data_IF_510128294553
#
_entry.id   IF_510128294553
#
_cell.length_a   1.000
_cell.length_b   1.000
_cell.length_c   1.000
_cell.angle_alpha   90.00
_cell.angle_beta   90.00
_cell.angle_gamma   90.00
#
_symmetry.space_group_name_H-M   'P 1'
#
loop_
_entity.id
_entity.type
_entity.pdbx_description
1 polymer ?
#
# COMPACT_ATOMS: atom_id res chain seq x y z
N UNK A 1 -68.93 6.93 -31.81
CA UNK A 1 -69.04 8.14 -30.90
C UNK A 1 -67.90 8.05 -29.85
N UNK A 2 -67.29 8.96 -29.97
CA UNK A 2 -66.63 10.47 -29.16
C UNK A 2 -66.43 9.94 -27.64
N UNK A 3 -65.48 10.06 -27.40
CA UNK A 3 -64.09 11.21 -26.94
C UNK A 3 -64.54 11.98 -26.08
N UNK A 4 -63.80 12.34 -24.64
CA UNK A 4 -63.44 13.35 -24.10
C UNK A 4 -63.24 13.01 -22.90
N UNK A 5 -61.19 13.22 -22.73
CA UNK A 5 -60.24 13.70 -21.82
C UNK A 5 -61.16 14.70 -20.39
N UNK A 6 -60.54 14.42 -19.00
CA UNK A 6 -60.15 15.24 -18.31
C UNK A 6 -58.93 16.09 -18.74
N UNK A 7 -58.79 17.44 -18.66
CA UNK A 7 -57.19 18.16 -18.28
C UNK A 7 -57.03 17.70 -17.12
N UNK A 8 -55.59 17.76 -17.31
CA UNK A 8 -54.45 18.18 -15.75
C UNK A 8 -53.94 19.59 -15.93
N UNK A 9 -54.22 20.09 -14.66
CA UNK A 9 -53.68 21.23 -13.96
C UNK A 9 -52.90 20.80 -12.67
N UNK A 10 -51.79 20.10 -12.64
CA UNK A 10 -50.90 21.23 -11.93
C UNK A 10 -50.63 21.88 -10.70
N UNK A 11 -49.67 21.32 -9.89
CA UNK A 11 -49.23 21.91 -8.86
C UNK A 11 -49.76 22.47 -7.50
N UNK A 12 -49.55 21.26 -6.11
CA UNK A 12 -48.86 22.24 -5.30
C UNK A 12 -47.39 21.15 -4.77
N UNK A 13 -46.10 21.24 -5.05
CA UNK A 13 -45.07 21.23 -4.30
C UNK A 13 -44.33 19.42 -3.75
N UNK A 14 -43.82 19.18 -4.33
CA UNK A 14 -42.25 19.34 -3.79
C UNK A 14 -41.88 17.92 -2.88
N UNK A 15 -41.10 17.19 -2.62
CA UNK A 15 -40.18 16.82 -3.58
C UNK A 15 -39.12 15.79 -2.62
N UNK A 16 -38.38 14.92 -3.04
CA UNK A 16 -37.86 13.80 -2.64
C UNK A 16 -37.79 12.60 -2.79
N UNK A 17 -38.03 11.52 -3.83
CA UNK A 17 -38.26 10.02 -3.25
C UNK A 17 -37.37 9.87 -5.37
N UNK A 18 -36.51 10.21 -5.74
CA UNK A 18 -36.10 9.63 -6.95
C UNK A 18 -34.43 9.73 -7.04
N UNK A 19 -33.32 9.17 -6.11
CA UNK A 19 -32.36 9.01 -6.74
C UNK A 19 -31.76 8.07 -5.66
N UNK A 20 -31.61 7.37 -6.26
CA UNK A 20 -30.73 6.01 -5.81
C UNK A 20 -30.55 5.24 -6.94
N UNK A 21 -29.44 4.49 -6.69
CA UNK A 21 -28.40 4.26 -7.82
C UNK A 21 -28.03 5.15 -9.25
N UNK A 22 -26.89 5.41 -8.96
CA UNK A 22 -25.54 4.46 -9.15
C UNK A 22 -24.52 5.53 -8.39
N UNK A 23 -23.90 4.56 -7.22
CA UNK A 23 -22.49 4.33 -6.98
C UNK A 23 -22.49 3.50 -5.94
N UNK A 24 -22.28 2.23 -7.12
CA UNK A 24 -21.07 1.66 -7.26
C UNK A 24 -19.99 1.55 -8.36
N UNK A 25 -19.03 2.31 -8.55
CA UNK A 25 -18.24 2.80 -9.71
C UNK A 25 -16.96 4.14 -9.31
N UNK A 26 -16.38 4.21 -8.04
CA UNK A 26 -15.26 4.59 -7.84
C UNK A 26 -14.57 4.08 -6.76
N UNK A 27 -13.97 2.88 -6.79
CA UNK A 27 -12.87 2.79 -6.24
C UNK A 27 -11.74 2.16 -6.95
N UNK A 28 -11.46 2.11 -8.18
CA UNK A 28 -10.20 1.89 -9.01
C UNK A 28 -9.49 3.39 -8.78
N UNK A 29 -9.03 3.31 -8.04
CA UNK A 29 -7.51 4.44 -7.10
C UNK A 29 -6.31 3.41 -7.54
N UNK A 30 -5.86 3.71 -9.10
CA UNK A 30 -4.34 3.45 -9.00
C UNK A 30 -3.18 3.76 -8.03
N UNK A 31 -3.25 2.29 -6.66
CA UNK A 31 -2.08 2.58 -5.81
C UNK A 31 -0.85 2.38 -6.49
N UNK A 32 -0.30 2.96 -7.68
CA UNK A 32 1.22 3.00 -7.87
C UNK A 32 1.96 4.08 -7.13
N UNK A 33 1.70 4.90 -6.06
CA UNK A 33 2.25 5.94 -5.59
C UNK A 33 2.23 5.92 -3.48
N UNK A 34 2.71 4.15 -3.48
CA UNK A 34 3.67 4.45 -2.35
C UNK A 34 4.52 3.46 -2.29
N UNK A 35 5.85 4.57 -2.52
CA UNK A 35 7.11 3.67 -2.18
C UNK A 35 7.64 4.97 -1.56
N UNK A 36 7.69 4.34 -0.08
CA UNK A 36 8.59 5.12 0.86
C UNK A 36 7.77 6.27 1.47
N UNK A 37 6.35 6.03 1.94
CA UNK A 37 5.86 7.20 2.82
C UNK A 37 6.25 6.93 4.22
N UNK A 38 6.55 6.14 4.65
CA UNK A 38 6.80 5.72 6.08
C UNK A 38 7.89 6.85 6.65
N UNK A 39 8.73 6.77 5.72
CA UNK A 39 9.97 7.72 6.17
C UNK A 39 9.73 9.43 6.30
N UNK A 40 8.85 10.18 5.70
CA UNK A 40 8.24 11.48 5.51
C UNK A 40 7.96 11.92 6.35
N UNK A 41 6.35 11.53 7.00
CA UNK A 41 5.20 11.49 8.41
C UNK A 41 6.02 11.47 9.29
N UNK A 42 7.25 10.94 9.91
CA UNK A 42 7.56 10.92 11.38
C UNK A 42 8.88 12.24 11.29
N UNK A 43 9.35 12.97 10.02
CA UNK A 43 9.68 13.94 10.40
C UNK A 43 9.07 15.07 10.30
N UNK A 44 8.06 15.26 10.32
CA UNK A 44 6.88 16.68 10.42
C UNK A 44 6.72 16.13 11.06
N UNK A 45 6.72 17.74 11.68
CA UNK A 45 6.62 18.41 13.24
C UNK A 45 4.75 18.18 13.38
N UNK A 46 4.29 18.32 12.22
CA UNK A 46 2.53 18.98 12.83
C UNK A 46 2.17 16.87 12.89
N UNK A 47 2.53 16.51 12.23
CA UNK A 47 2.53 14.91 12.31
C UNK A 47 2.34 14.45 13.88
N UNK A 48 3.95 14.56 14.15
CA UNK A 48 3.97 14.09 15.33
C UNK A 48 3.25 14.82 16.11
N UNK A 49 2.91 16.16 16.35
CA UNK A 49 2.23 16.66 17.15
C UNK A 49 0.48 15.80 17.52
N UNK A 50 -0.14 15.73 15.83
CA UNK A 50 -1.68 14.89 15.92
C UNK A 50 -1.51 13.92 16.21
N UNK A 51 0.05 13.16 16.44
CA UNK A 51 0.06 11.71 16.42
C UNK A 51 0.18 11.59 18.12
N UNK A 52 0.99 12.63 18.53
CA UNK A 52 0.99 12.45 20.12
C UNK A 52 -0.32 13.01 20.74
N UNK A 53 -1.07 13.72 20.13
CA UNK A 53 -3.02 14.53 20.18
C UNK A 53 -3.85 12.88 20.51
N UNK A 54 -3.13 11.80 19.76
CA UNK A 54 -4.37 11.04 19.04
C UNK A 54 -3.73 9.50 20.28
N UNK A 55 -2.45 9.32 20.22
CA UNK A 55 -2.27 8.53 21.59
C UNK A 55 -2.73 8.85 23.40
N UNK A 56 -2.42 10.48 23.38
CA UNK A 56 -2.68 10.90 24.87
C UNK A 56 -4.66 10.68 24.94
N UNK A 57 -5.21 11.27 24.00
CA UNK A 57 -6.77 10.37 23.98
C UNK A 57 -7.33 9.62 24.05
N UNK A 58 -6.39 8.67 23.30
CA UNK A 58 -6.26 6.77 24.13
C UNK A 58 -6.03 6.62 25.40
N UNK A 59 -5.10 7.35 25.33
CA UNK A 59 -4.75 6.77 27.29
C UNK A 59 -6.00 7.62 28.12
N UNK A 60 -6.51 8.59 27.70
CA UNK A 60 -7.44 8.70 28.30
C UNK A 60 -9.08 8.47 28.14
N UNK A 61 -9.25 7.90 27.34
CA UNK A 61 -10.24 7.05 26.70
C UNK A 61 -10.35 5.70 27.39
N UNK A 62 -8.77 5.01 27.66
CA UNK A 62 -8.80 3.58 28.56
C UNK A 62 -9.00 4.06 29.74
N UNK A 63 -8.51 5.07 30.15
CA UNK A 63 -8.55 5.42 31.37
C UNK A 63 -10.12 5.66 32.23
N UNK A 64 -11.05 6.40 31.86
CA UNK A 64 -12.01 6.71 31.67
C UNK A 64 -12.96 5.50 31.33
N UNK A 65 -12.61 4.20 30.09
CA UNK A 65 -13.79 3.27 30.33
C UNK A 65 -13.11 2.56 31.38
N UNK A 66 -11.72 1.99 32.45
CA UNK A 66 -11.70 1.29 33.32
C UNK A 66 -12.22 1.95 34.01
N UNK A 67 -12.35 3.01 34.79
CA UNK A 67 -13.34 4.02 35.55
C UNK A 67 -14.55 3.46 35.39
N UNK A 68 -15.62 3.60 34.11
CA UNK A 68 -16.85 3.01 34.03
C UNK A 68 -16.98 2.06 34.14
N UNK A 69 -16.09 0.78 33.96
CA UNK A 69 -15.96 -0.42 34.15
C UNK A 69 -16.00 -0.63 35.85
N UNK A 70 -15.43 0.15 36.77
CA UNK A 70 -14.97 -0.23 38.15
C UNK A 70 -16.24 0.58 38.45
N UNK A 71 -16.86 1.67 38.35
CA UNK A 71 -17.79 2.27 38.58
C UNK A 71 -19.22 1.21 38.44
N UNK A 72 -19.37 0.23 37.61
CA UNK A 72 -20.31 0.00 37.08
C UNK A 72 -20.40 -1.72 37.20
N UNK A 73 -18.86 -2.03 38.23
CA UNK A 73 -18.76 -3.45 39.01
C UNK A 73 -18.96 -2.88 40.13
N UNK A 74 -19.04 -1.85 40.77
CA UNK A 74 -18.86 -1.68 42.04
C UNK A 74 -20.86 -1.32 42.34
N UNK A 75 -21.47 -0.86 41.52
CA UNK A 75 -22.82 -0.98 41.51
C UNK A 75 -23.49 -2.33 41.20
N UNK A 76 -22.75 -3.12 40.81
CA UNK A 76 -23.22 -4.60 40.05
C UNK A 76 -23.10 -5.12 42.01
N UNK A 77 -21.66 -5.22 42.34
CA UNK A 77 -21.30 -5.80 43.95
C UNK A 77 -22.39 -5.34 44.89
N UNK A 78 -22.24 -3.70 45.03
CA UNK A 78 -23.46 -3.23 45.77
C UNK A 78 -24.67 -3.91 45.67
N UNK A 79 -25.52 -4.13 44.41
CA UNK A 79 -26.32 -5.00 44.38
C UNK A 79 -26.82 -6.64 44.62
N UNK A 80 -25.45 -7.14 44.04
CA UNK A 80 -25.38 -8.72 44.83
C UNK A 80 -25.04 -8.66 46.13
N UNK A 81 -24.27 -8.09 47.01
CA UNK A 81 -24.67 -7.96 48.55
C UNK A 81 -25.85 -7.36 49.10
N UNK A 82 -26.32 -6.48 49.05
CA UNK A 82 -28.05 -5.92 48.98
C UNK A 82 -28.73 -7.26 48.78
N UNK A 83 -28.59 -8.29 47.00
CA UNK A 83 -29.61 -9.39 47.00
C UNK A 83 -28.94 -10.43 48.26
N UNK A 84 -27.73 -10.68 48.57
CA UNK A 84 -27.34 -11.67 49.43
C UNK A 84 -27.75 -10.91 51.05
N UNK A 85 -28.09 -9.54 51.48
CA UNK A 85 -28.51 -9.41 52.87
C UNK A 85 -30.16 -9.65 52.73
N UNK A 86 -30.30 -9.56 51.45
CA UNK A 86 -31.56 -9.94 51.41
C UNK A 86 -32.15 -11.50 51.55
N UNK A 87 -30.97 -12.24 50.68
CA UNK A 87 -31.12 -13.68 50.83
C UNK A 87 -30.69 -13.99 52.36
N UNK A 88 -30.27 -13.65 53.16
CA UNK A 88 -29.46 -14.01 54.51
C UNK A 88 -30.76 -13.91 55.88
N UNK A 89 -31.66 -13.54 54.98
CA UNK A 89 -32.86 -12.91 56.14
C UNK A 89 -33.65 -13.96 55.61
N UNK A 90 -33.76 -14.58 54.79
CA UNK A 90 -34.54 -15.65 54.67
C UNK A 90 -34.24 -17.24 53.76
N UNK A 91 -32.76 -17.75 55.09
CA UNK A 91 -31.92 -18.61 54.22
C UNK A 91 -31.34 -19.66 54.89
N UNK A 92 -31.25 -20.96 55.25
CA UNK A 92 -30.83 -22.27 55.93
C UNK A 92 -29.88 -22.59 55.18
N UNK A 93 -29.12 -23.04 55.12
CA UNK A 93 -28.25 -23.85 53.83
C UNK A 93 -27.83 -25.21 53.18
N UNK A 94 -27.84 -25.55 52.04
CA UNK A 94 -27.13 -26.83 51.74
C UNK A 94 -26.55 -26.30 50.49
N UNK A 95 -25.26 -26.84 50.38
CA UNK A 95 -24.31 -27.18 49.48
C UNK A 95 -24.40 -27.32 48.40
N UNK A 96 -23.88 -26.59 47.28
CA UNK A 96 -23.06 -27.89 45.90
C UNK A 96 -22.83 -26.92 44.73
N UNK A 97 -21.66 -26.92 44.31
CA UNK A 97 -20.79 -27.42 43.32
C UNK A 97 -21.46 -26.15 42.02
N UNK A 98 -20.25 -26.25 41.03
CA UNK A 98 -19.35 -26.50 40.03
C UNK A 98 -19.74 -25.54 38.64
N UNK A 99 -18.23 -25.14 38.37
CA UNK A 99 -17.88 -25.51 36.72
C UNK A 99 -18.49 -24.39 35.91
N UNK A 100 -17.79 -23.20 35.75
CA UNK A 100 -18.39 -22.27 34.47
C UNK A 100 -17.74 -20.92 34.29
N UNK A 101 -15.88 -21.20 34.87
CA UNK A 101 -14.77 -20.33 34.63
C UNK A 101 -14.26 -20.48 33.67
N UNK A 102 -13.90 -21.65 33.01
CA UNK A 102 -13.21 -22.22 31.99
C UNK A 102 -13.64 -21.99 30.33
N UNK A 103 -14.13 -21.58 29.73
CA UNK A 103 -14.74 -21.69 28.23
C UNK A 103 -14.59 -20.31 28.45
N UNK A 104 -14.00 -19.09 28.61
CA UNK A 104 -14.39 -17.91 28.14
C UNK A 104 -12.78 -17.50 27.31
N UNK A 105 -11.75 -18.21 27.15
CA UNK A 105 -10.80 -18.15 26.99
C UNK A 105 -9.97 -18.58 25.71
N UNK A 106 -10.59 -19.67 25.10
CA UNK A 106 -9.93 -20.24 23.61
C UNK A 106 -10.41 -18.93 22.72
N UNK A 107 -11.73 -18.36 22.33
CA UNK A 107 -12.22 -17.92 21.08
C UNK A 107 -11.71 -16.63 20.88
N UNK A 108 -11.06 -15.83 21.48
CA UNK A 108 -9.83 -14.26 21.41
C UNK A 108 -8.47 -14.52 20.62
N UNK A 109 -8.50 -15.93 20.28
CA UNK A 109 -6.96 -16.41 19.94
C UNK A 109 -6.93 -16.61 18.35
N UNK A 110 -7.75 -16.31 17.46
CA UNK A 110 -7.84 -16.49 15.64
C UNK A 110 -8.28 -15.25 15.27
N UNK A 111 -8.06 -13.90 16.01
CA UNK A 111 -8.16 -12.75 15.13
C UNK A 111 -6.88 -12.06 14.47
N UNK A 112 -5.93 -12.10 15.07
CA UNK A 112 -4.33 -11.82 14.93
C UNK A 112 -3.54 -12.36 14.36
N UNK A 113 -3.43 -12.88 13.31
CA UNK A 113 -2.76 -13.89 12.64
C UNK A 113 -2.36 -14.16 10.83
N UNK A 114 -1.87 -11.95 10.87
CA UNK A 114 -1.72 -12.03 9.44
C UNK A 114 -0.28 -10.75 9.80
N UNK A 115 0.81 -10.72 10.73
CA UNK A 115 1.49 -9.88 10.44
C UNK A 115 2.89 -10.32 10.78
N UNK A 116 3.73 -11.44 10.37
CA UNK A 116 4.82 -10.46 9.60
C UNK A 116 5.24 -11.86 7.89
N UNK A 117 4.81 -10.53 6.67
CA UNK A 117 5.64 -10.85 5.66
C UNK A 117 6.01 -9.86 5.09
N UNK A 118 6.71 -8.74 6.12
CA UNK A 118 7.59 -8.03 5.00
C UNK A 118 8.92 -7.32 5.84
N UNK A 119 9.56 -8.24 6.16
CA UNK A 119 11.11 -7.79 6.71
C UNK A 119 12.25 -9.04 5.50
N UNK A 120 11.98 -8.82 4.46
CA UNK A 120 13.30 -9.08 3.24
C UNK A 120 13.47 -7.89 2.00
N UNK A 121 14.16 -7.18 1.43
CA UNK A 121 14.31 -6.63 0.54
C UNK A 121 13.71 -5.76 0.16
N UNK A 122 14.95 -4.47 -0.62
CA UNK A 122 15.62 -4.37 -1.24
C UNK A 122 16.25 -2.66 -1.34
N UNK A 123 17.83 -3.06 -1.46
CA UNK A 123 18.40 -1.59 -1.57
C UNK A 123 18.09 -0.36 -2.32
N UNK A 124 18.23 1.08 -2.64
CA UNK A 124 18.71 1.58 -3.63
C UNK A 124 17.88 2.63 -3.93
N UNK A 125 17.99 4.05 -3.92
CA UNK A 125 18.03 5.13 -5.36
C UNK A 125 17.24 5.73 -4.89
N UNK A 126 16.77 7.37 -4.52
CA UNK A 126 16.92 8.13 -5.26
C UNK A 126 15.86 9.02 -6.61
N UNK A 127 15.40 10.05 -6.33
CA UNK A 127 13.80 10.85 -6.30
C UNK A 127 13.90 11.44 -8.16
N UNK A 128 12.82 11.54 -8.57
CA UNK A 128 11.98 11.95 -9.70
C UNK A 128 11.28 13.10 -9.33
N UNK A 129 11.27 14.14 -9.72
CA UNK A 129 9.82 15.33 -9.84
C UNK A 129 9.66 15.74 -10.97
N UNK A 130 7.92 14.99 -11.05
CA UNK A 130 6.67 15.52 -11.78
C UNK A 130 5.75 16.22 -11.30
N UNK A 131 5.11 17.04 -11.32
CA UNK A 131 3.93 17.78 -11.34
C UNK A 131 3.04 16.99 -11.29
N UNK A 132 2.13 16.71 -10.51
CA UNK A 132 0.68 16.32 -9.98
C UNK A 132 0.20 17.80 -9.66
N UNK A 133 -1.10 17.81 -10.27
CA UNK A 133 -2.06 18.40 -9.42
C UNK A 133 -2.35 18.43 -8.27
N UNK A 134 -1.08 19.38 -7.05
CA UNK A 134 -1.32 19.25 -5.94
C UNK A 134 -2.69 19.38 -5.21
N UNK A 135 -3.31 18.17 -4.86
CA UNK A 135 -4.15 18.45 -4.09
C UNK A 135 -3.44 19.18 -2.33
N UNK A 136 -3.76 20.28 -2.11
CA UNK A 136 -2.76 21.31 -1.35
C UNK A 136 -2.16 20.58 -0.06
N UNK A 137 -0.99 20.27 0.76
CA UNK A 137 -0.51 20.19 1.43
C UNK A 137 -0.70 21.40 2.46
N UNK A 138 -1.02 20.35 3.59
CA UNK A 138 -1.56 21.58 4.91
C UNK A 138 -0.36 21.43 5.93
N UNK A 139 0.59 22.14 6.02
CA UNK A 139 1.80 21.92 7.14
C UNK A 139 3.03 21.28 6.49
N UNK A 140 2.91 21.22 4.93
CA UNK A 140 3.58 20.17 4.25
C UNK A 140 3.61 18.81 4.47
N UNK A 141 2.00 18.38 5.11
CA UNK A 141 1.39 16.64 5.20
C UNK A 141 0.15 17.13 3.96
N UNK A 142 0.66 15.60 3.41
CA UNK A 142 -0.92 15.77 2.47
C UNK A 142 -2.31 15.84 3.34
N UNK A 143 -3.23 16.29 2.17
CA UNK A 143 -4.08 16.45 2.85
C UNK A 143 -5.22 15.52 3.26
N UNK A 144 -4.78 14.21 2.26
CA UNK A 144 -5.64 13.39 2.78
C UNK A 144 -5.16 12.79 4.07
N UNK A 145 -3.66 12.78 4.78
CA UNK A 145 -2.96 12.27 5.89
C UNK A 145 -3.62 13.19 6.89
N UNK A 146 -3.42 14.77 6.43
CA UNK A 146 -3.77 15.87 8.02
C UNK A 146 -5.35 15.25 7.89
N UNK A 147 -6.59 15.10 7.23
CA UNK A 147 -7.70 14.59 7.38
C UNK A 147 -7.93 13.84 8.06
N UNK A 148 -7.12 12.81 7.63
CA UNK A 148 -7.36 10.97 7.73
C UNK A 148 -6.75 11.34 9.76
N UNK A 149 -6.28 12.09 10.33
CA UNK A 149 -5.63 12.01 11.45
C UNK A 149 -6.61 12.74 12.34
N UNK A 150 -7.01 14.22 12.01
CA UNK A 150 -8.26 15.10 12.60
C UNK A 150 -8.97 13.86 12.07
N UNK A 151 -9.98 13.11 11.54
CA UNK A 151 -11.08 12.54 11.59
C UNK A 151 -10.81 11.50 12.95
N UNK A 152 -9.60 11.26 12.88
CA UNK A 152 -9.34 9.61 13.97
C UNK A 152 -9.39 10.79 15.58
N UNK A 153 -8.87 12.05 15.50
CA UNK A 153 -9.53 12.32 17.09
C UNK A 153 -10.27 13.34 17.23
N UNK A 154 -11.26 13.57 16.42
CA UNK A 154 -12.67 13.66 16.45
C UNK A 154 -13.41 12.34 16.47
N UNK A 155 -12.84 11.20 16.41
CA UNK A 155 -13.70 10.09 16.74
C UNK A 155 -13.43 9.77 18.25
N UNK A 156 -12.28 9.81 18.69
CA UNK A 156 -11.61 9.58 19.68
C UNK A 156 -12.73 10.66 20.86
N UNK A 157 -12.20 11.87 20.62
CA UNK A 157 -12.62 12.89 21.63
C UNK A 157 -14.79 12.66 21.85
N UNK A 158 -15.38 12.14 20.48
CA UNK A 158 -16.80 11.84 20.80
C UNK A 158 -16.91 10.10 21.61
N UNK A 159 -15.71 9.43 21.24
CA UNK A 159 -15.96 7.86 22.33
C UNK A 159 -15.68 8.77 23.69
N UNK A 160 -14.58 9.92 24.06
CA UNK A 160 -14.49 10.23 25.58
C UNK A 160 -16.00 11.15 25.83
N UNK A 161 -16.55 11.68 25.13
CA UNK A 161 -17.30 12.37 25.70
C UNK A 161 -18.95 11.57 25.56
N UNK A 162 -18.86 10.48 25.26
CA UNK A 162 -19.90 9.16 25.47
C UNK A 162 -19.63 8.01 26.69
N UNK A 163 -18.35 8.31 26.81
CA UNK A 163 -17.85 7.32 28.11
C UNK A 163 -17.94 8.72 29.25
N UNK A 164 -17.72 9.57 29.17
CA UNK A 164 -17.90 10.75 30.41
C UNK A 164 -19.28 10.59 30.89
N UNK A 165 -19.87 10.94 29.68
CA UNK A 165 -21.08 10.89 29.78
C UNK A 165 -22.08 9.91 30.64
N UNK A 166 -21.55 8.76 30.07
CA UNK A 166 -22.21 7.41 30.55
C UNK A 166 -21.91 6.84 31.97
N UNK A 167 -20.45 7.74 32.62
CA UNK A 167 -19.75 7.57 33.64
C UNK A 167 -20.35 8.61 34.63
N UNK A 168 -20.99 9.46 34.03
CA UNK A 168 -21.85 11.10 34.94
C UNK A 168 -23.35 10.39 35.14
N UNK A 169 -23.85 9.78 34.14
CA UNK A 169 -25.22 9.15 34.58
C UNK A 169 -25.07 7.80 35.29
N UNK A 170 -23.95 6.82 35.52
CA UNK A 170 -23.86 6.08 36.20
C UNK A 170 -23.91 6.66 37.75
N UNK A 171 -22.74 7.63 38.05
CA UNK A 171 -22.76 7.99 39.05
C UNK A 171 -23.86 9.05 39.67
N UNK A 172 -24.74 9.55 38.77
CA UNK A 172 -26.05 10.12 38.81
C UNK A 172 -26.95 9.20 39.64
N UNK A 173 -27.25 8.10 38.99
CA UNK A 173 -28.12 7.12 39.30
C UNK A 173 -27.94 6.39 40.83
N UNK A 174 -26.79 6.47 40.90
CA UNK A 174 -26.32 5.90 42.24
C UNK A 174 -26.86 6.97 43.30
N UNK A 175 -25.89 8.29 43.15
CA UNK A 175 -26.87 9.48 43.50
C UNK A 175 -28.17 9.49 43.92
N UNK A 176 -29.18 9.16 43.16
CA UNK A 176 -30.62 9.53 42.91
C UNK A 176 -31.61 7.78 43.34
N UNK A 177 -30.59 7.21 43.68
CA UNK A 177 -30.66 6.00 44.39
C UNK A 177 -31.10 5.89 45.70
N UNK A 178 -29.52 7.35 46.06
CA UNK A 178 -29.29 7.09 47.63
C UNK A 178 -30.37 8.49 48.47
N UNK A 179 -30.94 9.18 47.45
CA UNK A 179 -32.29 9.73 47.58
C UNK A 179 -32.86 10.08 47.91
N UNK A 180 -33.60 8.71 47.15
CA UNK A 180 -35.14 8.40 46.84
C UNK A 180 -35.36 7.83 48.43
N UNK A 181 -36.26 8.32 48.98
CA UNK A 181 -36.67 7.18 50.10
C UNK A 181 -37.39 5.99 49.70
N UNK A 182 -37.61 5.45 50.50
CA UNK A 182 -37.43 3.77 50.56
C UNK A 182 -39.34 3.41 49.96
N UNK A 183 -39.45 3.78 49.02
CA UNK A 183 -41.11 2.99 48.57
C UNK A 183 -40.72 1.82 47.83
N UNK A 184 -41.49 1.00 48.67
CA UNK A 184 -41.38 -0.58 48.35
C UNK A 184 -42.62 0.03 47.17
N UNK A 185 -42.24 0.05 45.69
CA UNK A 185 -42.90 -0.68 45.05
C UNK A 185 -42.87 -1.68 44.48
N UNK A 186 -43.95 -2.81 44.42
CA UNK A 186 -44.01 -4.21 43.93
C UNK A 186 -42.85 -4.63 43.19
N UNK A 187 -41.80 -5.43 43.62
CA UNK A 187 -41.25 -6.46 42.70
C UNK A 187 -42.40 -7.89 41.93
N UNK A 188 -43.19 -6.95 41.11
CA UNK A 188 -43.54 -7.47 40.32
C UNK A 188 -42.26 -7.89 39.06
N UNK A 189 -42.12 -8.85 38.56
CA UNK A 189 -40.71 -8.81 37.29
C UNK A 189 -40.91 -7.77 36.08
N UNK A 190 -40.08 -6.38 36.19
CA UNK A 190 -39.70 -6.12 34.93
C UNK A 190 -38.41 -6.96 34.30
N UNK A 191 -39.05 -8.14 33.95
CA UNK A 191 -38.30 -9.06 33.35
C UNK A 191 -37.44 -8.53 32.18
N UNK A 192 -35.96 -8.62 31.60
CA UNK A 192 -36.05 -7.83 30.52
C UNK A 192 -36.37 -8.26 29.21
N UNK A 193 -37.31 -7.93 29.23
CA UNK A 193 -38.21 -8.06 27.78
C UNK A 193 -37.42 -7.56 26.41
N UNK A 194 -36.37 -8.50 25.97
CA UNK A 194 -35.87 -8.08 24.83
C UNK A 194 -36.91 -7.58 23.96
N UNK A 195 -36.13 -6.23 22.96
CA UNK A 195 -37.01 -5.53 22.33
C UNK A 195 -37.50 -6.68 21.48
N UNK A 196 -39.11 -6.75 21.31
CA UNK A 196 -39.71 -7.36 20.73
C UNK A 196 -39.74 -7.41 18.92
N UNK A 197 -38.47 -7.04 18.34
CA UNK A 197 -38.07 -6.94 16.87
C UNK A 197 -37.05 -8.10 17.06
N UNK A 198 -36.52 -8.56 18.14
CA UNK A 198 -35.38 -9.79 18.57
C UNK A 198 -35.88 -10.89 18.43
N UNK A 199 -36.76 -10.72 19.54
CA UNK A 199 -37.65 -12.26 19.79
C UNK A 199 -38.25 -12.62 18.56
N UNK A 200 -38.87 -11.68 17.40
CA UNK A 200 -39.21 -12.37 16.20
C UNK A 200 -38.23 -12.91 15.56
N UNK A 201 -37.21 -12.05 15.61
CA UNK A 201 -35.94 -13.03 14.48
C UNK A 201 -35.21 -14.16 15.20
N UNK A 202 -35.53 -14.42 16.28
CA UNK A 202 -34.56 -15.89 17.23
C UNK A 202 -36.35 -17.17 17.49
N UNK A 203 -37.26 -16.77 17.29
CA UNK A 203 -38.18 -17.69 17.71
C UNK A 203 -38.47 -18.31 18.79
N UNK A 204 -37.35 -18.03 19.71
CA UNK A 204 -36.94 -19.03 20.95
C UNK A 204 -38.35 -18.96 21.94
N UNK A 205 -38.55 -20.74 22.15
CA UNK A 205 -39.73 -20.47 23.19
C UNK A 205 -39.32 -20.19 24.91
N UNK A 206 -39.97 -19.36 25.55
CA UNK A 206 -39.51 -18.84 26.77
C UNK A 206 -39.44 -19.84 27.45
N UNK A 207 -38.34 -19.88 29.00
CA UNK A 207 -37.96 -20.31 30.05
C UNK A 207 -39.22 -21.26 30.78
N UNK A 208 -40.32 -20.58 30.66
CA UNK A 208 -41.36 -20.96 31.50
C UNK A 208 -41.63 -22.27 30.99
N UNK A 209 -41.79 -22.05 29.57
CA UNK A 209 -42.90 -23.31 28.48
C UNK A 209 -41.38 -24.04 28.09
N UNK A 210 -40.44 -24.25 28.25
CA UNK A 210 -39.17 -25.24 27.92
C UNK A 210 -39.94 -26.37 28.32
N UNK A 211 -40.18 -26.62 29.22
CA UNK A 211 -41.19 -28.15 29.92
C UNK A 211 -41.97 -28.86 28.34
N UNK A 212 -42.75 -27.65 27.64
CA UNK A 212 -43.36 -28.47 26.67
C UNK A 212 -42.98 -29.06 25.47
N UNK A 213 -41.30 -28.63 25.33
CA UNK A 213 -40.71 -28.88 24.38
C UNK A 213 -39.23 -29.47 24.75
N UNK A 214 -39.47 -29.92 25.99
CA UNK A 214 -38.44 -31.10 26.22
C UNK A 214 -38.60 -32.70 25.76
N UNK A 215 -37.58 -32.90 25.25
CA UNK A 215 -37.35 -34.43 24.43
C UNK A 215 -37.35 -35.43 25.74
N UNK A 216 -38.11 -36.91 25.20
CA UNK A 216 -38.21 -37.74 26.65
C UNK A 216 -36.75 -38.23 26.89
N UNK A 217 -35.61 -38.65 26.30
CA UNK A 217 -34.74 -39.09 26.33
C UNK A 217 -33.87 -38.36 27.03
N UNK A 218 -32.84 -38.59 28.07
CA UNK A 218 -32.08 -37.98 28.53
C UNK A 218 -30.41 -38.51 28.48
N UNK A 219 -29.19 -38.21 27.54
CA UNK A 219 -28.10 -38.68 27.68
C UNK A 219 -27.54 -37.88 29.09
N UNK A 220 -26.99 -38.83 30.06
CA UNK A 220 -25.64 -38.53 30.79
C UNK A 220 -26.16 -36.68 31.45
N UNK A 221 -27.11 -36.93 31.60
CA UNK A 221 -27.81 -35.58 32.67
C UNK A 221 -27.71 -34.56 31.30
N UNK A 222 -27.78 -34.37 29.93
CA UNK A 222 -28.14 -33.68 28.89
C UNK A 222 -29.77 -34.25 28.91
N UNK A 223 -30.46 -33.17 28.33
CA UNK A 223 -31.78 -33.19 27.67
C UNK A 223 -31.91 -31.62 26.58
N UNK A 224 -32.13 -32.24 25.74
CA UNK A 224 -32.28 -32.02 24.22
C UNK A 224 -33.84 -31.07 23.84
N UNK A 225 -34.22 -29.44 23.39
CA UNK A 225 -35.18 -29.19 23.10
C UNK A 225 -35.40 -28.90 21.85
N UNK A 226 -36.42 -29.54 21.96
CA UNK A 226 -36.80 -29.44 19.97
C UNK A 226 -37.46 -28.53 19.85
N UNK A 227 -36.57 -27.08 19.87
CA UNK A 227 -36.37 -25.61 19.27
C UNK A 227 -36.91 -25.74 17.35
N UNK A 228 -37.69 -25.02 17.42
CA UNK A 228 -37.66 -23.98 15.90
C UNK A 228 -36.22 -23.67 14.97
N UNK A 229 -35.62 -23.75 14.69
CA UNK A 229 -34.45 -23.01 13.92
C UNK A 229 -34.97 -21.98 13.83
N UNK A 230 -34.18 -20.99 14.47
CA UNK A 230 -34.14 -19.39 14.07
C UNK A 230 -34.52 -18.70 12.54
N UNK A 231 -35.30 -18.04 12.50
CA UNK A 231 -35.81 -17.41 10.69
C UNK A 231 -34.61 -16.57 10.46
N UNK A 232 -33.74 -16.18 11.00
CA UNK A 232 -32.44 -14.94 10.54
C UNK A 232 -31.50 -16.67 9.83
N UNK A 233 -31.32 -17.69 10.59
CA UNK A 233 -30.39 -18.84 10.18
C UNK A 233 -30.98 -19.63 9.34
N UNK A 234 -32.37 -19.80 9.00
CA UNK A 234 -32.79 -20.68 8.18
C UNK A 234 -32.77 -19.90 6.80
N UNK A 235 -33.25 -18.35 6.72
CA UNK A 235 -32.95 -17.36 5.73
C UNK A 235 -31.52 -17.15 5.25
N UNK A 236 -30.51 -16.90 5.92
CA UNK A 236 -29.25 -17.10 6.10
C UNK A 236 -29.16 -18.32 4.77
N UNK A 237 -29.30 -20.05 5.54
CA UNK A 237 -29.03 -20.87 4.53
C UNK A 237 -29.88 -20.84 3.67
N UNK A 238 -30.86 -20.23 3.14
CA UNK A 238 -31.40 -20.16 1.82
C UNK A 238 -30.51 -19.17 0.86
N UNK A 239 -30.49 -18.34 1.30
CA UNK A 239 -29.49 -17.64 0.36
C UNK A 239 -28.18 -17.59 0.01
N UNK A 240 -27.08 -18.63 0.94
CA UNK A 240 -26.51 -19.40 0.34
C UNK A 240 -26.71 -20.28 -0.63
N UNK A 241 -27.44 -20.78 -0.32
CA UNK A 241 -27.87 -22.04 -1.80
C UNK A 241 -28.19 -21.05 -3.50
N UNK A 242 -29.12 -19.86 -2.78
CA UNK A 242 -29.24 -19.12 -4.25
C UNK A 242 -28.38 -18.49 -4.43
N UNK A 243 -27.29 -18.20 -3.85
CA UNK A 243 -25.87 -17.62 -4.18
C UNK A 243 -25.50 -18.55 -5.07
N UNK A 244 -24.70 -19.61 -4.61
CA UNK A 244 -24.38 -20.91 -5.19
C UNK A 244 -24.84 -20.82 -6.38
N UNK A 245 -25.94 -21.22 -6.57
CA UNK A 245 -27.04 -21.55 -7.67
C UNK A 245 -26.81 -20.05 -8.97
N UNK A 246 -26.73 -18.83 -8.41
CA UNK A 246 -26.22 -17.90 -9.17
C UNK A 246 -24.91 -18.08 -9.86
N UNK A 247 -24.05 -18.28 -8.89
CA UNK A 247 -22.56 -18.14 -9.02
C UNK A 247 -22.03 -19.04 -10.15
N UNK A 248 -22.68 -20.81 -9.46
CA UNK A 248 -22.66 -21.83 -10.64
C UNK A 248 -22.98 -21.19 -12.49
N UNK A 249 -24.38 -20.65 -12.40
CA UNK A 249 -25.33 -20.18 -13.64
C UNK A 249 -23.83 -18.99 -14.41
N UNK A 250 -23.63 -17.71 -13.17
CA UNK A 250 -22.54 -16.96 -14.11
C UNK A 250 -20.85 -17.38 -14.59
N UNK A 251 -20.38 -18.13 -13.85
CA UNK A 251 -19.06 -18.42 -14.21
C UNK A 251 -19.08 -19.82 -14.73
N UNK A 252 -20.05 -20.87 -14.64
CA UNK A 252 -19.67 -22.29 -15.43
C UNK A 252 -21.02 -22.48 -16.51
N UNK A 253 -21.96 -21.90 -16.32
CA UNK A 253 -23.20 -21.98 -17.40
C UNK A 253 -22.84 -21.08 -18.46
N UNK A 254 -23.60 -19.82 -18.31
CA UNK A 254 -23.29 -18.91 -19.18
C UNK A 254 -21.40 -17.79 -19.17
N UNK A 255 -20.98 -18.44 -18.28
CA UNK A 255 -19.56 -17.94 -18.75
C UNK A 255 -19.04 -16.25 -18.56
N UNK A 256 -20.32 -15.38 -18.14
CA UNK A 256 -20.15 -14.32 -18.53
C UNK A 256 -19.20 -13.54 -17.46
N UNK A 257 -18.67 -14.22 -16.09
CA UNK A 257 -17.55 -14.11 -14.91
C UNK A 257 -15.84 -14.66 -15.63
N UNK A 258 -15.24 -14.09 -15.60
CA UNK A 258 -13.82 -14.28 -16.04
C UNK A 258 -13.28 -15.73 -14.59
N UNK A 259 -12.92 -16.79 -15.01
CA UNK A 259 -12.49 -17.83 -14.06
C UNK A 259 -10.74 -16.97 -14.15
N UNK A 260 -10.54 -17.52 -12.81
CA UNK A 260 -8.59 -17.30 -12.40
C UNK A 260 -7.65 -17.19 -13.22
N UNK A 261 -7.80 -18.33 -14.21
CA UNK A 261 -6.63 -18.07 -15.16
C UNK A 261 -7.08 -16.85 -16.32
N UNK A 262 -7.99 -16.81 -16.83
CA UNK A 262 -8.92 -15.99 -17.51
C UNK A 262 -8.57 -14.20 -17.22
N UNK A 263 -8.59 -14.20 -15.44
CA UNK A 263 -8.02 -13.04 -15.24
C UNK A 263 -6.73 -12.71 -14.61
N UNK A 264 -6.17 -14.08 -14.67
CA UNK A 264 -4.28 -14.00 -14.51
C UNK A 264 -3.66 -13.89 -16.39
N UNK A 265 -4.29 -14.09 -17.27
CA UNK A 265 -3.92 -13.92 -18.79
C UNK A 265 -4.70 -12.01 -18.72
N UNK A 266 -5.40 -11.82 -18.36
CA UNK A 266 -5.98 -10.31 -18.76
C UNK A 266 -5.17 -9.32 -17.41
N UNK A 267 -4.36 -9.98 -16.59
CA UNK A 267 -3.77 -8.91 -15.80
C UNK A 267 -2.38 -9.08 -16.51
N UNK A 268 -1.91 -9.89 -16.84
CA UNK A 268 -0.52 -9.96 -17.50
C UNK A 268 -0.69 -9.18 -19.12
N UNK A 269 -1.70 -9.38 -19.57
CA UNK A 269 -1.83 -8.73 -21.13
C UNK A 269 -1.88 -6.71 -20.68
N UNK A 270 -2.45 -6.93 -19.62
CA UNK A 270 -2.14 -5.10 -18.48
C UNK A 270 -0.61 -4.69 -18.71
N UNK A 271 -0.23 -5.80 -17.81
CA UNK A 271 1.06 -5.54 -17.30
C UNK A 271 1.91 -5.69 -18.14
N UNK A 272 1.71 -6.34 -19.30
CA UNK A 272 2.64 -6.38 -20.76
C UNK A 272 2.19 -4.69 -21.16
N UNK A 273 1.31 -3.84 -21.47
CA UNK A 273 1.28 -3.12 -21.98
C UNK A 273 2.03 -1.67 -21.11
N UNK A 274 1.64 -1.79 -19.59
CA UNK A 274 2.26 -0.90 -18.36
C UNK A 274 3.60 -1.05 -18.75
N UNK A 275 4.49 -2.48 -18.78
CA UNK A 275 5.91 -2.13 -19.00
C UNK A 275 6.05 -1.90 -20.14
N UNK A 276 5.29 -2.21 -21.37
CA UNK A 276 6.20 -1.37 -22.70
C UNK A 276 5.80 0.02 -22.41
N UNK A 277 4.64 0.45 -21.80
CA UNK A 277 4.29 1.94 -21.69
C UNK A 277 5.97 2.73 -20.59
N UNK A 278 5.88 2.16 -19.26
CA UNK A 278 7.00 2.30 -18.75
C UNK A 278 8.46 2.12 -19.47
N UNK A 279 9.17 1.38 -20.42
CA UNK A 279 9.95 0.67 -21.67
C UNK A 279 10.17 1.74 -22.16
N UNK A 280 8.93 2.47 -22.74
CA UNK A 280 8.74 3.73 -23.63
C UNK A 280 9.04 4.85 -23.09
N UNK A 281 8.96 5.26 -21.95
CA UNK A 281 9.67 6.53 -20.98
C UNK A 281 10.35 6.20 -20.72
N UNK A 282 11.04 5.20 -20.47
CA UNK A 282 12.33 4.64 -20.30
C UNK A 282 13.45 3.94 -21.05
N UNK A 283 12.99 4.25 -22.17
CA UNK A 283 13.81 4.40 -23.62
C UNK A 283 15.31 5.05 -23.10
N UNK A 284 15.18 5.79 -22.20
CA UNK A 284 16.12 6.72 -21.62
C UNK A 284 17.06 5.91 -20.68
N UNK A 285 16.40 4.46 -20.72
CA UNK A 285 17.51 3.60 -19.85
C UNK A 285 18.37 3.06 -21.09
N UNK A 286 19.74 3.64 -20.88
CA UNK A 286 20.69 3.11 -21.30
C UNK A 286 21.03 1.85 -20.93
N UNK A 287 21.69 0.55 -21.32
CA UNK A 287 21.96 -0.48 -20.69
C UNK A 287 23.22 -1.28 -21.92
N UNK A 288 24.00 -2.06 -21.74
CA UNK A 288 25.18 -2.37 -22.45
C UNK A 288 24.80 -3.14 -24.20
N UNK A 289 23.62 -3.66 -23.99
CA UNK A 289 23.24 -3.82 -25.65
C UNK A 289 22.60 -2.77 -26.50
N UNK A 290 22.01 -2.02 -25.83
CA UNK A 290 21.38 -0.59 -26.39
C UNK A 290 22.51 1.13 -26.55
N UNK A 291 23.21 0.63 -25.74
CA UNK A 291 24.52 2.01 -25.72
C UNK A 291 24.67 2.39 -26.90
N UNK A 292 24.74 3.77 -27.14
CA UNK A 292 24.98 4.25 -28.43
C UNK A 292 26.29 5.61 -27.95
N UNK A 293 26.63 6.19 -28.48
CA UNK A 293 27.60 7.42 -29.01
C UNK A 293 26.74 8.66 -29.03
N UNK A 294 27.09 9.47 -27.58
CA UNK A 294 26.08 10.79 -28.06
C UNK A 294 27.05 11.52 -28.53
N UNK A 295 27.09 12.36 -29.40
CA UNK A 295 27.81 13.13 -30.09
C UNK A 295 27.31 15.05 -29.86
N UNK A 296 26.39 14.99 -28.99
CA UNK A 296 25.46 16.36 -29.07
C UNK A 296 27.12 16.85 -27.52
N UNK A 297 27.30 18.58 -28.13
CA UNK A 297 28.03 19.04 -26.99
C UNK A 297 27.49 18.87 -25.82
N UNK A 298 26.68 18.96 -25.84
CA UNK A 298 26.03 19.11 -23.88
C UNK A 298 26.56 17.89 -23.23
N UNK A 299 25.63 16.68 -23.72
CA UNK A 299 25.92 15.55 -23.37
C UNK A 299 27.31 15.07 -22.89
N UNK A 300 28.37 15.08 -23.92
CA UNK A 300 29.95 15.25 -23.83
C UNK A 300 30.26 16.09 -22.97
N UNK A 301 29.96 17.41 -22.24
CA UNK A 301 30.02 18.71 -21.30
C UNK A 301 29.60 17.53 -19.80
N UNK A 302 28.65 17.23 -19.79
CA UNK A 302 27.95 16.78 -18.77
C UNK A 302 28.69 15.40 -18.09
N UNK A 303 29.35 14.46 -19.47
CA UNK A 303 29.81 13.46 -19.60
C UNK A 303 31.50 14.34 -18.59
N UNK A 304 31.89 14.88 -18.82
CA UNK A 304 33.29 15.69 -18.24
C UNK A 304 33.09 16.07 -17.10
N UNK A 305 32.25 16.57 -16.72
CA UNK A 305 31.88 16.94 -15.13
C UNK A 305 31.60 15.64 -14.39
N UNK A 306 31.12 14.88 -15.14
CA UNK A 306 30.99 13.42 -14.53
C UNK A 306 32.03 12.84 -14.10
N UNK A 307 32.72 12.67 -14.97
CA UNK A 307 34.10 12.30 -15.47
C UNK A 307 35.52 13.17 -13.98
N UNK A 308 34.98 14.20 -13.91
CA UNK A 308 35.64 15.13 -12.73
C UNK A 308 35.14 14.69 -11.58
N UNK A 309 33.91 14.91 -11.10
CA UNK A 309 32.90 15.07 -9.99
C UNK A 309 33.33 13.51 -9.41
N UNK A 310 33.18 12.08 -10.53
CA UNK A 310 33.29 10.93 -9.68
C UNK A 310 34.59 10.57 -10.40
N UNK A 311 35.35 9.98 -9.29
CA UNK A 311 36.81 9.67 -8.62
C UNK A 311 37.75 9.47 -10.03
N UNK A 312 36.90 9.39 -11.44
CA UNK A 312 37.50 8.58 -12.77
C UNK A 312 39.14 9.28 -12.88
N UNK A 313 38.92 11.11 -12.49
CA UNK A 313 40.23 11.62 -12.32
C UNK A 313 41.44 11.35 -11.65
N UNK A 314 41.00 10.78 -10.63
CA UNK A 314 42.32 10.22 -9.33
C UNK A 314 43.23 9.17 -10.16
N UNK A 315 42.42 8.65 -10.87
CA UNK A 315 42.93 7.23 -11.20
C UNK A 315 43.57 7.51 -13.05
N UNK A 316 42.83 8.07 -13.93
CA UNK A 316 43.15 8.30 -15.14
C UNK A 316 42.95 9.65 -15.62
N UNK A 317 43.39 11.03 -14.67
CA UNK A 317 43.86 12.06 -14.82
C UNK A 317 43.34 13.03 -15.67
N UNK A 318 43.15 14.34 -15.45
CA UNK A 318 42.22 15.56 -15.72
C UNK A 318 41.90 15.31 -17.34
N UNK A 319 42.88 14.83 -18.22
CA UNK A 319 42.78 14.80 -19.28
C UNK A 319 42.74 13.24 -20.04
N UNK A 320 42.10 12.33 -18.76
CA UNK A 320 42.38 11.14 -19.65
C UNK A 320 43.85 10.09 -19.33
N UNK A 321 45.42 11.29 -19.30
CA UNK A 321 46.32 11.05 -19.51
C UNK A 321 46.53 9.61 -18.95
N UNK A 322 46.00 9.13 -17.63
CA UNK A 322 46.79 7.64 -16.94
C UNK A 322 47.28 8.52 -15.57
N UNK A 323 47.16 7.77 -14.54
CA UNK A 323 48.18 8.01 -13.23
C UNK A 323 48.16 6.86 -12.65
N UNK A 324 47.20 6.46 -11.95
CA UNK A 324 47.22 4.89 -11.54
C UNK A 324 46.56 4.22 -12.59
N UNK A 325 45.44 4.41 -13.24
CA UNK A 325 44.72 3.72 -14.15
C UNK A 325 45.41 4.04 -15.58
N UNK A 326 45.12 3.32 -16.49
CA UNK A 326 45.40 3.30 -17.83
C UNK A 326 45.16 4.37 -18.81
N UNK A 327 46.27 4.69 -19.62
CA UNK A 327 45.42 6.44 -20.54
C UNK A 327 44.40 5.78 -21.17
N UNK A 328 43.44 6.65 -21.36
CA UNK A 328 42.37 6.69 -22.22
C UNK A 328 42.57 7.19 -23.14
N UNK A 329 43.48 7.81 -23.85
CA UNK A 329 43.62 8.95 -24.97
C UNK A 329 44.01 8.43 -26.13
N UNK A 330 45.02 7.11 -25.78
CA UNK A 330 45.96 6.37 -27.11
C UNK A 330 44.83 4.71 -27.48
N UNK A 331 45.51 4.44 -28.65
CA UNK A 331 44.77 3.26 -29.41
C UNK A 331 44.41 1.91 -28.87
N UNK A 332 45.01 1.78 -27.36
CA UNK A 332 45.49 0.88 -26.64
C UNK A 332 44.51 0.72 -25.82
N UNK A 333 43.70 -0.53 -25.43
CA UNK A 333 42.54 -0.89 -24.74
C UNK A 333 43.01 -2.25 -24.26
N UNK A 334 42.75 -2.36 -22.91
CA UNK A 334 42.56 -3.96 -22.26
C UNK A 334 41.20 -4.62 -22.28
N UNK A 335 40.33 -3.94 -22.19
CA UNK A 335 38.99 -4.62 -22.34
C UNK A 335 37.86 -4.38 -23.28
N UNK A 336 38.34 -3.54 -24.69
CA UNK A 336 37.86 -3.35 -26.09
C UNK A 336 37.86 -1.79 -25.71
N UNK A 337 37.32 -1.36 -26.60
CA UNK A 337 37.29 0.14 -26.73
C UNK A 337 35.67 0.58 -27.74
N UNK A 338 34.41 -0.48 -28.04
CA UNK A 338 33.52 -0.35 -28.55
C UNK A 338 32.85 0.98 -27.17
N UNK A 339 32.29 1.44 -27.76
CA UNK A 339 31.20 1.82 -26.41
C UNK A 339 30.34 1.34 -25.68
N UNK A 340 29.87 -0.20 -26.20
CA UNK A 340 29.46 -1.31 -25.17
C UNK A 340 30.13 -1.63 -24.15
N UNK A 341 31.51 -1.83 -24.47
CA UNK A 341 32.64 -2.49 -23.83
C UNK A 341 32.86 -1.28 -22.71
N UNK A 342 33.22 0.15 -22.89
CA UNK A 342 33.48 1.04 -22.02
C UNK A 342 32.57 1.76 -21.01
N UNK A 343 31.09 1.37 -21.74
CA UNK A 343 30.44 1.18 -20.82
C UNK A 343 30.29 -0.20 -19.63
N UNK A 344 30.25 -1.54 -20.27
CA UNK A 344 30.38 -2.59 -19.69
C UNK A 344 31.22 -2.40 -18.02
N UNK A 345 32.97 -2.01 -19.14
CA UNK A 345 33.67 -1.36 -17.57
C UNK A 345 33.35 -0.57 -16.51
N UNK A 346 32.88 0.51 -17.18
CA UNK A 346 32.34 1.55 -15.98
C UNK A 346 31.34 1.11 -15.30
N UNK A 347 30.33 0.20 -15.96
CA UNK A 347 29.16 -0.43 -15.48
C UNK A 347 29.52 -1.14 -14.02
N UNK A 348 30.04 -2.10 -14.46
CA UNK A 348 30.70 -3.37 -13.77
C UNK A 348 32.13 -3.41 -13.39
N UNK A 349 32.79 -2.40 -13.27
CA UNK A 349 34.48 -2.25 -12.84
C UNK A 349 35.16 -3.73 -12.97
N UNK A 350 36.54 -3.42 -12.70
CA UNK A 350 37.56 -4.19 -12.97
C UNK A 350 38.19 -4.53 -11.73
N UNK A 351 37.27 -5.35 -10.66
CA UNK A 351 37.68 -5.20 -9.60
C UNK A 351 38.96 -5.85 -9.25
N UNK A 352 39.68 -6.63 -9.86
CA UNK A 352 41.28 -7.22 -9.68
C UNK A 352 41.85 -6.10 -10.49
N UNK A 353 41.63 -5.03 -10.81
CA UNK A 353 42.79 -4.05 -11.39
C UNK A 353 42.06 -2.89 -10.68
N UNK A 354 41.59 -2.51 -9.71
CA UNK A 354 41.11 -1.41 -8.77
C UNK A 354 40.35 -0.33 -9.45
N UNK A 355 39.76 -1.19 -10.55
CA UNK A 355 38.83 -0.35 -11.26
C UNK A 355 37.12 -0.35 -10.15
N UNK A 356 36.49 0.10 -9.99
CA UNK A 356 34.96 -0.39 -9.06
C UNK A 356 33.68 -0.07 -10.04
N UNK A 357 33.06 -1.34 -9.65
CA UNK A 357 31.35 -1.08 -10.25
C UNK A 357 31.03 0.56 -9.57
N UNK A 358 30.30 1.44 -11.15
CA UNK A 358 29.74 2.60 -10.60
C UNK A 358 28.19 2.55 -10.90
N UNK A 359 27.18 1.26 -11.09
CA UNK A 359 26.34 0.72 -11.27
C UNK A 359 25.53 1.35 -10.05
N UNK A 360 25.98 1.83 -8.83
CA UNK A 360 24.90 2.08 -7.61
C UNK A 360 25.01 3.49 -7.87
N UNK A 361 26.35 4.33 -8.34
CA UNK A 361 26.32 5.97 -8.11
C UNK A 361 26.15 6.38 -9.40
N UNK A 362 25.80 5.57 -10.84
CA UNK A 362 25.71 6.69 -11.79
C UNK A 362 24.51 5.79 -12.33
N UNK A 363 23.73 6.78 -12.93
CA UNK A 363 22.14 5.97 -13.93
C UNK A 363 22.81 5.43 -15.05
N UNK A 364 21.54 4.54 -15.57
CA UNK A 364 22.28 4.32 -16.74
C UNK A 364 22.31 5.69 -17.87
N UNK A 365 22.08 6.25 -18.08
CA UNK A 365 21.91 7.99 -18.94
C UNK A 365 24.10 8.56 -18.31
N UNK A 366 23.68 8.51 -17.36
CA UNK A 366 25.02 9.16 -16.43
C UNK A 366 26.32 8.71 -17.45
N UNK A 367 26.08 6.75 -16.80
CA UNK A 367 27.50 6.29 -17.82
C UNK A 367 27.49 6.35 -19.28
N UNK A 368 26.38 6.71 -20.02
CA UNK A 368 26.15 6.80 -21.52
C UNK A 368 27.12 8.50 -21.52
N UNK A 369 27.03 9.42 -21.23
CA UNK A 369 27.57 10.44 -21.04
C UNK A 369 28.95 10.62 -20.15
N UNK A 370 29.42 9.59 -19.76
CA UNK A 370 30.94 9.70 -19.45
C UNK A 370 31.59 8.82 -20.46
N UNK A 371 30.92 7.49 -20.76
CA UNK A 371 31.73 6.94 -21.95
C UNK A 371 31.80 7.55 -23.03
N UNK A 372 30.70 8.16 -23.69
CA UNK A 372 30.78 9.61 -24.82
C UNK A 372 31.71 10.46 -24.71
N UNK A 373 32.12 10.75 -23.51
CA UNK A 373 33.33 11.81 -22.88
C UNK A 373 34.76 11.04 -23.53
N UNK A 374 34.72 9.98 -22.86
CA UNK A 374 36.37 9.18 -22.56
C UNK A 374 36.21 9.10 -24.60
N UNK A 375 34.92 8.83 -24.90
CA UNK A 375 35.72 8.79 -26.85
C UNK A 375 35.67 9.76 -27.32
N UNK A 376 35.69 10.94 -26.85
CA UNK A 376 35.74 12.42 -27.25
C UNK A 376 37.08 12.56 -27.34
N UNK A 377 37.60 12.24 -26.63
CA UNK A 377 39.01 12.56 -25.68
C UNK A 377 40.32 11.78 -26.47
N UNK A 378 39.44 10.73 -27.37
CA UNK A 378 40.91 9.82 -27.87
C UNK A 378 41.41 10.43 -29.37
N UNK A 379 42.60 10.23 -29.02
CA UNK A 379 43.88 11.04 -30.10
C UNK A 379 44.42 11.84 -29.56
N UNK A 380 43.89 12.78 -28.11
CA UNK A 380 44.41 13.98 -27.61
C UNK A 380 45.75 13.31 -26.97
N UNK A 381 46.73 14.00 -27.04
CA UNK A 381 47.97 14.16 -26.83
C UNK A 381 48.59 14.61 -25.72
N UNK A 382 48.00 14.26 -24.51
CA UNK A 382 48.32 14.90 -23.38
C UNK A 382 50.09 14.88 -23.39
N UNK A 383 50.46 16.50 -22.82
CA UNK A 383 51.82 16.14 -22.56
C UNK A 383 52.87 15.19 -21.38
N UNK A 384 51.45 14.45 -20.50
CA UNK A 384 52.28 13.48 -19.66
C UNK A 384 51.42 12.28 -19.53
N UNK A 385 51.22 12.20 -21.20
CA UNK A 385 50.23 10.75 -21.17
C UNK A 385 51.24 8.89 -20.34
N UNK A 386 50.68 8.81 -19.82
CA UNK A 386 51.07 7.36 -19.30
C UNK A 386 51.78 6.30 -20.73
N UNK A 387 52.08 5.55 -20.40
CA UNK A 387 52.93 4.73 -21.77
C UNK A 387 51.57 3.42 -22.13
N UNK A 388 51.19 3.14 -23.10
CA UNK A 388 50.26 2.87 -23.62
C UNK A 388 50.20 0.91 -23.20
N UNK A 389 49.10 0.49 -22.70
CA UNK A 389 48.47 -0.02 -22.33
C UNK A 389 47.56 -1.12 -22.82
N UNK A 390 48.17 -2.61 -23.18
CA UNK A 390 46.82 -3.52 -24.26
C UNK A 390 47.34 -3.73 -25.84
N UNK A 391 46.30 -3.63 -26.35
CA UNK A 391 46.30 -4.23 -27.53
C UNK A 391 45.43 -2.60 -28.07
N UNK A 392 45.98 -2.57 -29.77
CA UNK A 392 45.45 -1.64 -30.39
C UNK A 392 44.41 -1.90 -31.10
N UNK A 393 43.13 -1.43 -30.15
CA UNK A 393 41.81 -1.92 -31.43
C UNK A 393 41.54 -0.73 -32.12
N UNK A 394 41.49 -1.69 -33.23
CA UNK A 394 41.09 -1.13 -34.87
C UNK A 394 39.18 -1.00 -34.96
N UNK A 395 38.53 -0.16 -34.60
CA UNK A 395 37.19 -0.10 -34.45
C UNK A 395 37.03 -0.66 -36.21
N UNK A 396 36.42 -1.92 -36.32
CA UNK A 396 36.15 -2.38 -37.62
C UNK A 396 34.50 -1.47 -38.25
N UNK A 397 34.49 -0.41 -38.75
CA UNK A 397 33.47 0.57 -39.72
C UNK A 397 33.74 1.44 -39.09
N UNK A 398 33.95 2.63 -39.38
CA UNK A 398 34.01 3.99 -39.32
C UNK A 398 34.51 4.74 -40.46
N UNK A 399 34.06 5.04 -41.81
CA UNK A 399 34.81 5.14 -42.71
C UNK A 399 34.79 6.82 -42.54
N UNK A 400 35.80 7.45 -42.78
CA UNK A 400 36.36 8.77 -42.35
C UNK A 400 35.69 9.96 -43.35
N UNK A 401 34.82 10.73 -42.31
CA UNK A 401 34.52 11.69 -43.14
C UNK A 401 35.67 12.84 -43.79
N UNK A 402 35.79 13.13 -45.09
CA UNK A 402 36.79 13.42 -45.60
C UNK A 402 36.71 15.21 -45.16
N UNK A 403 38.01 15.26 -44.41
CA UNK A 403 38.39 16.66 -43.88
C UNK A 403 38.76 17.80 -45.46
N UNK A 404 37.87 18.59 -45.62
CA UNK A 404 37.93 19.72 -46.53
C UNK A 404 39.37 20.43 -46.56
N UNK A 405 40.21 20.30 -46.69
CA UNK A 405 41.28 20.73 -46.46
C UNK A 405 43.26 19.76 -47.05
N UNK A 406 42.74 19.57 -48.49
CA UNK A 406 43.82 18.86 -49.05
C UNK A 406 43.98 19.61 -50.91
N UNK A 407 44.60 20.54 -51.13
CA UNK A 407 44.98 21.52 -52.58
C UNK A 407 45.45 19.78 -53.36
N UNK A 408 44.89 20.46 -54.49
CA UNK A 408 45.04 18.99 -55.65
C UNK A 408 46.81 19.73 -56.20
N UNK A 409 47.63 18.72 -56.14
CA UNK A 409 48.59 19.00 -56.96
C UNK A 409 48.47 17.49 -58.21
N UNK A 410 48.20 18.14 -59.34
CA UNK A 410 48.12 16.89 -60.77
C UNK A 410 49.33 16.82 -60.80
N UNK A 411 49.49 15.51 -61.08
CA UNK A 411 50.65 14.58 -61.44
C UNK A 411 50.53 13.65 -62.38
N UNK A 412 50.02 13.45 -63.94
CA UNK A 412 49.59 12.55 -64.81
C UNK A 412 51.28 11.41 -64.79
N UNK A 413 51.06 10.30 -65.02
CA UNK A 413 52.34 9.79 -65.77
C UNK A 413 51.92 9.05 -66.96
N UNK A 414 52.62 9.38 -67.98
CA UNK A 414 52.82 9.20 -68.70
C UNK A 414 53.00 7.68 -69.75
N UNK A 415 52.12 7.37 -69.94
CA UNK A 415 52.47 5.99 -71.22
C UNK A 415 52.85 6.12 -72.18
N UNK A 416 53.66 5.02 -72.27
CA UNK A 416 54.50 4.89 -73.63
C UNK A 416 54.43 3.51 -73.55
N UNK A 417 54.11 2.76 -75.06
CA UNK A 417 54.37 1.99 -75.91
C UNK A 417 53.70 2.24 -77.46
N UNK A 418 54.78 1.97 -78.12
CA UNK A 418 53.61 1.97 -79.88
C UNK A 418 54.05 0.09 -80.77
N UNK A 419 53.22 -0.06 -81.15
CA UNK A 419 53.70 -0.54 -82.41
C UNK A 419 52.53 -2.02 -82.46
N UNK A 420 51.76 -2.74 -83.18
CA UNK A 420 52.62 -2.81 -84.39
C UNK A 420 51.04 -2.91 -85.50
N UNK A 421 51.58 -2.42 -86.79
CA UNK A 421 51.12 -2.56 -88.30
C UNK A 421 49.81 -2.65 -88.78
#
# INVERSE_FOLDING_TARGET
MNTRSPFSRKQIILSGAAAWLPAVAVFAQDNSSMSNASDTYFSNPLFLVLLFAIIMLLGIAFALGNMVKGAAFFSLKEQEKNKQEEKKRDYVPAWEFSTSKLILLVIIGISFGTLPYWLKGVVGNKPVDAAVEQAGTIGNLGQGIFWSMVAMIVIELLVITLLYGSGIRLLRREQKKKAAPAVKKDRQAEEAQMPAFLERFNRSVAIEHEKDILLDHNYDGIRELDNNLPPWWKYGFYITIIWGVIYLVHFHVIKTGSLQEGEYLAQMAQAEKDMAAYRKKAADFVDESNVTLLRNADSIAQGKSLFMAKQCVQCHGANGEGIVGPNLTDDYWLHGNDVKDIFKVIKFGVLGKGMKSWQNELSPSEMQMVTSYIKSIHGTNPPNAKAPEGTIYKEEGTAPSPDSTATATDTIPKADSAAKK
#
